data_IF_624826523514
#
_entry.id   IF_624826523514
#
_cell.length_a   1.000
_cell.length_b   1.000
_cell.length_c   1.000
_cell.angle_alpha   90.00
_cell.angle_beta   90.00
_cell.angle_gamma   90.00
#
_symmetry.space_group_name_H-M   'P 1'
#
loop_
_entity.id
_entity.type
_entity.pdbx_description
1 polymer ?
#
# COMPACT_ATOMS: atom_id res chain seq x y z
N UNK A 1 3.22 4.07 19.66
CA UNK A 1 2.71 5.59 19.07
C UNK A 1 1.38 4.82 18.76
N UNK A 2 0.26 6.02 18.86
CA UNK A 2 -0.94 5.73 18.85
C UNK A 2 -0.73 6.21 17.06
N UNK A 3 -1.42 4.80 16.02
CA UNK A 3 -1.56 4.93 14.78
C UNK A 3 -2.53 5.90 14.17
N UNK A 4 -2.49 6.98 13.86
CA UNK A 4 -3.59 7.88 13.36
C UNK A 4 -4.20 7.20 12.05
N UNK A 5 -5.51 6.63 12.17
CA UNK A 5 -6.11 5.65 11.34
C UNK A 5 -6.77 6.71 10.25
N UNK A 6 -6.56 7.14 9.10
CA UNK A 6 -7.52 7.98 8.49
C UNK A 6 -8.88 8.00 8.19
N UNK A 7 -8.73 6.70 8.01
CA UNK A 7 -10.38 5.64 7.91
C UNK A 7 -10.29 4.71 9.22
N UNK A 8 -11.59 3.79 9.23
CA UNK A 8 -11.25 2.77 9.77
C UNK A 8 -12.83 1.93 9.38
N UNK A 9 -12.96 0.75 9.34
CA UNK A 9 -14.12 -0.64 9.50
C UNK A 9 -14.57 -0.41 10.70
N UNK A 10 -15.11 -1.64 10.75
CA UNK A 10 -15.72 -2.58 11.96
C UNK A 10 -14.26 -3.45 12.21
N UNK A 11 -13.22 -3.74 11.06
CA UNK A 11 -12.11 -4.78 11.17
C UNK A 11 -10.84 -3.68 11.20
N UNK A 12 -10.96 -3.10 10.49
CA UNK A 12 -9.63 -2.78 9.37
C UNK A 12 -9.70 -1.04 9.25
N UNK A 13 -8.29 -0.67 10.27
CA UNK A 13 -8.02 0.23 9.98
C UNK A 13 -6.76 0.92 8.93
N UNK A 14 -7.11 1.98 7.90
CA UNK A 14 -6.47 2.52 7.36
C UNK A 14 -5.55 3.73 7.31
N UNK A 15 -4.60 3.83 6.80
CA UNK A 15 -3.29 5.00 7.49
C UNK A 15 -2.40 5.41 6.47
N UNK A 16 -1.13 6.36 6.66
CA UNK A 16 -0.38 6.46 5.58
C UNK A 16 0.51 5.50 6.47
N UNK A 17 1.63 5.29 5.12
CA UNK A 17 2.64 4.33 5.52
C UNK A 17 3.80 4.88 5.99
N UNK A 18 4.60 4.26 6.86
CA UNK A 18 5.62 4.56 7.68
C UNK A 18 6.95 3.29 7.68
N UNK A 19 8.22 3.72 8.32
CA UNK A 19 9.25 2.96 8.14
C UNK A 19 9.66 1.78 8.71
N UNK A 20 8.60 1.63 9.51
CA UNK A 20 8.26 0.29 10.49
C UNK A 20 7.24 -0.57 9.41
N UNK A 21 6.97 0.30 8.49
CA UNK A 21 5.99 -1.05 7.49
C UNK A 21 6.55 -1.97 6.28
N UNK A 22 7.80 -1.98 6.44
CA UNK A 22 8.82 -2.09 5.20
C UNK A 22 9.48 -3.91 5.49
N UNK A 23 9.75 -4.00 6.84
CA UNK A 23 9.35 -5.49 7.01
C UNK A 23 8.38 -6.33 6.87
N UNK A 24 7.22 -5.93 7.13
CA UNK A 24 5.85 -7.05 6.48
C UNK A 24 5.59 -6.57 5.50
N UNK A 25 5.29 -5.29 4.87
CA UNK A 25 5.37 -5.41 3.11
C UNK A 25 6.25 -6.18 2.35
N UNK A 26 8.20 -5.65 2.75
CA UNK A 26 8.60 -6.87 1.93
C UNK A 26 8.80 -8.50 1.95
N UNK A 27 8.20 -8.88 3.09
CA UNK A 27 7.66 -10.08 3.01
C UNK A 27 6.32 -10.66 2.24
N UNK A 28 6.04 -10.13 2.47
CA UNK A 28 4.35 -9.84 1.07
C UNK A 28 4.73 -9.59 -0.49
N UNK A 29 5.39 -8.87 -0.60
CA UNK A 29 6.01 -8.56 -2.01
C UNK A 29 7.01 -10.13 -2.17
N UNK A 30 7.48 -10.49 -1.49
CA UNK A 30 8.50 -11.37 -1.71
C UNK A 30 7.94 -13.30 -1.57
N UNK A 31 6.52 -13.09 -1.21
CA UNK A 31 5.70 -14.38 -1.19
C UNK A 31 5.18 -14.56 -2.75
N UNK A 32 5.16 -15.57 -3.26
CA UNK A 32 4.89 -16.36 -4.11
C UNK A 32 3.58 -16.02 -4.85
N UNK A 33 2.59 -16.55 -3.83
CA UNK A 33 1.41 -16.61 -4.04
C UNK A 33 0.68 -14.95 -4.01
N UNK A 34 1.11 -14.25 -2.70
CA UNK A 34 0.57 -13.13 -3.16
C UNK A 34 1.35 -12.24 -4.39
N UNK A 35 2.39 -12.19 -5.04
CA UNK A 35 3.10 -11.63 -6.23
C UNK A 35 2.80 -12.57 -7.57
N UNK A 36 1.78 -13.84 -7.20
CA UNK A 36 1.75 -14.65 -8.62
C UNK A 36 1.12 -13.79 -10.00
N UNK A 37 0.72 -12.74 -9.82
CA UNK A 37 -0.35 -11.85 -10.67
C UNK A 37 0.53 -10.70 -11.26
N UNK A 38 1.56 -10.55 -10.28
CA UNK A 38 2.57 -9.29 -10.58
C UNK A 38 3.63 -9.97 -11.24
N UNK A 39 4.21 -8.34 -12.12
CA UNK A 39 5.34 -9.07 -12.99
C UNK A 39 6.47 -9.33 -12.58
N UNK A 40 6.56 -9.43 -11.06
CA UNK A 40 7.77 -9.84 -10.58
C UNK A 40 7.89 -9.47 -8.95
N UNK A 41 8.38 -10.84 -8.48
CA UNK A 41 9.27 -10.66 -6.43
C UNK A 41 9.61 -9.15 -6.83
N UNK A 42 9.21 -8.63 -5.39
CA UNK A 42 9.59 -7.38 -4.84
C UNK A 42 11.18 -7.49 -3.82
N UNK A 43 12.84 -6.92 -4.42
CA UNK A 43 13.50 -7.24 -3.06
C UNK A 43 13.10 -6.01 -2.04
N UNK A 44 13.67 -6.30 -0.73
CA UNK A 44 13.28 -5.15 0.64
C UNK A 44 13.28 -3.75 -0.13
N UNK A 45 14.75 -3.33 -1.27
CA UNK A 45 15.12 -2.44 -1.26
C UNK A 45 13.61 -1.47 -2.36
N UNK A 46 13.50 -2.94 -3.08
CA UNK A 46 12.00 -1.71 -4.00
C UNK A 46 10.53 -2.02 -3.43
N UNK A 47 10.95 -3.27 -2.15
CA UNK A 47 9.68 -2.41 -1.40
C UNK A 47 9.54 -1.08 -0.62
N UNK A 48 11.01 -0.75 -0.43
CA UNK A 48 11.01 0.88 0.04
C UNK A 48 10.95 1.92 -0.80
N UNK A 49 11.48 1.55 -1.36
CA UNK A 49 11.16 2.46 -2.85
C UNK A 49 9.70 2.47 -3.13
N UNK A 50 8.59 1.33 -2.83
CA UNK A 50 7.30 1.19 -3.11
C UNK A 50 6.16 2.18 -2.44
N UNK A 51 6.74 1.81 -0.58
CA UNK A 51 6.67 2.87 0.44
C UNK A 51 6.54 4.50 -0.24
N UNK A 52 7.52 4.79 -0.12
CA UNK A 52 7.98 6.40 -0.57
C UNK A 52 6.81 6.32 -1.83
N UNK A 53 6.67 5.67 -2.90
CA UNK A 53 5.64 5.97 -4.03
C UNK A 53 4.53 6.35 -3.18
N UNK A 54 4.34 5.22 -2.42
CA UNK A 54 2.90 5.74 -1.55
C UNK A 54 2.58 6.67 -0.96
N UNK A 55 3.63 7.01 0.08
CA UNK A 55 3.76 8.34 0.67
C UNK A 55 4.10 9.65 -0.08
N UNK A 56 4.45 10.27 -1.10
CA UNK A 56 4.65 10.72 -2.28
C UNK A 56 3.15 11.07 -2.76
N UNK A 57 2.58 9.96 -3.34
CA UNK A 57 1.54 10.11 -4.23
C UNK A 57 0.13 10.41 -3.03
N UNK A 58 0.54 9.90 -1.69
CA UNK A 58 -1.00 10.21 -1.52
C UNK A 58 -0.45 11.97 -0.48
N UNK A 59 0.75 12.76 -0.77
CA UNK A 59 0.72 14.39 -0.28
C UNK A 59 0.11 14.70 -1.75
N UNK A 60 0.60 14.31 -3.15
CA UNK A 60 0.33 14.87 -4.15
C UNK A 60 -1.19 14.66 -3.94
N UNK A 61 -2.46 14.01 -3.93
CA UNK A 61 -3.38 13.53 -4.26
C UNK A 61 -4.39 13.84 -3.06
N UNK A 62 -3.86 13.39 -2.40
CA UNK A 62 -4.80 13.12 -1.02
C UNK A 62 -5.28 11.77 -0.64
N UNK A 63 -4.86 10.66 -1.06
CA UNK A 63 -5.19 9.33 -1.09
C UNK A 63 -4.51 8.50 -2.33
N UNK A 64 -4.21 7.06 -1.29
CA UNK A 64 -2.93 5.92 -2.04
C UNK A 64 -3.53 4.77 -1.47
N UNK A 65 -2.92 3.79 -2.26
CA UNK A 65 -3.03 2.72 -1.40
C UNK A 65 -2.48 2.46 -0.32
N UNK A 66 -3.12 2.77 0.65
CA UNK A 66 -3.62 2.50 2.21
C UNK A 66 -2.48 1.31 3.15
N UNK A 67 -1.61 1.51 3.82
CA UNK A 67 -1.33 0.59 4.79
C UNK A 67 -2.40 0.55 5.14
N UNK A 68 -2.75 -1.24 5.56
CA UNK A 68 -3.72 -1.71 5.76
C UNK A 68 -3.92 -2.89 7.01
N UNK A 69 -4.77 -2.34 8.25
CA UNK A 69 -3.97 -3.04 8.94
C UNK A 69 -5.58 -3.76 10.17
N UNK A 70 -5.09 -4.93 10.87
CA UNK A 70 -6.38 -5.48 11.14
C UNK A 70 -6.20 -5.03 12.69
N UNK A 71 -7.62 -3.51 12.93
CA UNK A 71 -7.77 -3.21 14.24
C UNK A 71 -7.66 -3.90 15.55
N UNK A 72 -7.76 -4.69 15.81
CA UNK A 72 -7.54 -5.69 16.67
C UNK A 72 -6.43 -5.67 17.58
N UNK A 73 -5.28 -6.43 16.67
CA UNK A 73 -4.09 -6.55 16.71
C UNK A 73 -2.91 -6.09 16.43
N UNK A 74 -3.20 -4.75 15.34
CA UNK A 74 -2.56 -4.04 14.47
C UNK A 74 -1.26 -4.79 13.71
N UNK A 75 -1.58 -5.56 12.89
CA UNK A 75 -0.94 -6.79 12.20
C UNK A 75 -1.12 -5.71 10.83
N UNK A 76 -0.53 -5.45 10.08
CA UNK A 76 0.01 -5.06 8.80
C UNK A 76 -0.73 -6.27 7.56
N UNK A 77 -1.51 -6.33 7.06
CA UNK A 77 -2.17 -7.06 5.96
C UNK A 77 -1.89 -6.83 4.73
N UNK A 78 -1.28 -6.08 4.34
CA UNK A 78 -0.81 -5.25 2.89
C UNK A 78 -1.62 -3.91 2.54
N UNK A 79 -2.20 -3.86 1.39
CA UNK A 79 -2.91 -2.60 1.28
C UNK A 79 -4.16 -2.54 0.65
N UNK A 80 -4.85 -1.29 0.60
CA UNK A 80 -6.05 -0.95 -0.15
C UNK A 80 -6.02 0.51 -0.01
N UNK A 81 -6.47 0.76 -1.18
CA UNK A 81 -6.70 2.06 -1.88
C UNK A 81 -7.21 2.21 -3.03
N UNK A 82 -7.04 3.77 -3.69
CA UNK A 82 -6.65 4.28 -5.11
C UNK A 82 -5.34 5.18 -5.00
N UNK A 83 -5.27 4.81 -6.57
CA UNK A 83 -4.13 5.45 -7.15
C UNK A 83 -4.11 6.06 -8.03
N UNK A 84 -3.79 7.53 -8.55
CA UNK A 84 -4.10 7.88 -10.07
C UNK A 84 -2.96 7.59 -10.81
N UNK A 85 -3.09 7.49 -11.78
CA UNK A 85 -2.24 6.22 -12.88
C UNK A 85 -2.45 6.94 -14.15
N UNK A 86 -0.80 7.72 -14.80
CA UNK A 86 -0.52 8.59 -15.90
C UNK A 86 0.24 7.85 -17.01
N UNK A 87 0.49 6.18 -16.22
CA UNK A 87 1.12 5.43 -17.61
C UNK A 87 0.31 5.23 -18.63
N UNK A 88 1.11 5.33 -19.95
CA UNK A 88 0.45 5.14 -21.18
C UNK A 88 -0.32 3.85 -21.28
N UNK A 89 -1.67 3.97 -21.58
CA UNK A 89 -2.39 3.38 -21.81
C UNK A 89 -4.20 4.06 -22.78
N UNK A 90 -4.97 2.86 -23.09
CA UNK A 90 -5.67 3.13 -24.19
C UNK A 90 -6.89 4.02 -23.31
N UNK A 91 -6.93 3.94 -21.43
CA UNK A 91 -7.42 3.99 -20.37
C UNK A 91 -7.55 5.08 -19.44
N UNK A 92 -6.19 5.71 -19.52
CA UNK A 92 -5.02 6.60 -18.88
C UNK A 92 -4.95 7.96 -19.21
N UNK A 93 -5.22 8.86 -18.43
CA UNK A 93 -5.30 8.87 -16.78
C UNK A 93 -6.70 8.46 -16.09
N UNK A 94 -6.61 7.76 -15.09
CA UNK A 94 -7.60 7.19 -14.92
C UNK A 94 -7.11 6.63 -13.04
N UNK A 95 -8.38 6.57 -11.92
CA UNK A 95 -8.17 6.17 -10.76
C UNK A 95 -8.29 4.75 -10.80
N UNK A 96 -7.02 4.03 -10.31
CA UNK A 96 -7.45 2.63 -9.89
C UNK A 96 -7.65 2.65 -8.18
N UNK A 97 -8.29 0.95 -8.24
CA UNK A 97 -8.76 0.81 -7.05
C UNK A 97 -7.93 -0.74 -6.89
N UNK A 98 -7.83 -1.19 -5.86
CA UNK A 98 -6.35 -2.32 -5.77
C UNK A 98 -6.38 -2.97 -4.21
N UNK A 99 -6.37 -3.80 -3.99
CA UNK A 99 -5.69 -4.41 -2.75
C UNK A 99 -4.73 -5.83 -2.86
#
# INVERSE_FOLDING_TARGET
>A
MKKDYIFKSERLGFRNWTENDLTELAKLNADMEVMKHFPKLLTKKESSELIERFKKHFEENGYTYFATEILKNKELIGFIGLAFQEYKTEFTPAVDIGW
#
